data_IF_356049647694
#
_entry.id   IF_356049647694
#
_cell.length_a   1.000
_cell.length_b   1.000
_cell.length_c   1.000
_cell.angle_alpha   90.00
_cell.angle_beta   90.00
_cell.angle_gamma   90.00
#
_symmetry.space_group_name_H-M   'P 1'
#
loop_
_entity.id
_entity.type
_entity.pdbx_description
1 polymer ?
#
# COMPACT_ATOMS: atom_id res chain seq x y z
N UNK A 1 -17.02 9.02 17.56
CA UNK A 1 -17.00 10.51 17.15
C UNK A 1 -17.43 10.17 15.46
N UNK A 2 -18.23 11.25 15.43
CA UNK A 2 -18.69 11.91 14.51
C UNK A 2 -18.36 11.38 12.41
N UNK A 3 -18.57 10.92 11.76
CA UNK A 3 -18.18 10.45 10.92
C UNK A 3 -18.04 12.06 9.81
N UNK A 4 -18.27 13.03 10.01
CA UNK A 4 -18.16 14.36 9.62
C UNK A 4 -16.64 14.95 10.63
N UNK A 5 -16.51 14.73 10.85
CA UNK A 5 -14.96 15.35 11.89
C UNK A 5 -13.61 14.80 11.23
N UNK A 6 -13.75 13.94 10.24
CA UNK A 6 -12.68 13.23 9.74
C UNK A 6 -12.99 13.86 8.03
N UNK A 7 -14.15 13.75 7.16
CA UNK A 7 -14.14 13.91 5.96
C UNK A 7 -14.13 15.87 6.19
N UNK A 8 -14.64 16.74 6.99
CA UNK A 8 -14.58 17.90 6.75
C UNK A 8 -13.03 18.45 6.56
N UNK A 9 -11.64 18.03 7.82
CA UNK A 9 -10.65 18.42 7.33
C UNK A 9 -9.93 17.91 5.73
N UNK A 10 -10.48 16.65 5.87
CA UNK A 10 -10.18 15.98 4.27
C UNK A 10 -10.33 16.86 3.15
N UNK A 11 -11.49 17.48 3.12
CA UNK A 11 -12.17 18.05 1.99
C UNK A 11 -11.81 19.51 1.92
N UNK A 12 -11.17 20.18 3.43
CA UNK A 12 -10.65 21.45 3.97
C UNK A 12 -9.62 21.26 2.85
N UNK A 13 -8.57 20.72 2.89
CA UNK A 13 -7.19 20.32 2.80
C UNK A 13 -7.49 20.14 1.09
N UNK A 14 -7.91 19.60 0.40
CA UNK A 14 -8.20 18.82 -0.78
C UNK A 14 -8.38 20.09 -1.52
N UNK A 15 -9.38 21.16 -1.11
CA UNK A 15 -10.16 22.15 -1.25
C UNK A 15 -8.85 23.73 -1.74
N UNK A 16 -8.35 23.87 -0.04
CA UNK A 16 -7.32 24.22 -0.11
C UNK A 16 -5.88 24.15 -0.86
N UNK A 17 -5.67 22.97 -0.92
CA UNK A 17 -4.82 22.67 -2.03
C UNK A 17 -5.42 22.55 -3.48
N UNK A 18 -5.68 22.65 -4.24
CA UNK A 18 -7.00 22.96 -5.67
C UNK A 18 -6.62 24.40 -5.52
N UNK A 19 -7.19 25.34 -4.78
CA UNK A 19 -7.10 26.88 -4.41
C UNK A 19 -5.83 27.28 -4.13
N UNK A 20 -4.57 26.65 -4.42
CA UNK A 20 -3.35 27.16 -4.05
C UNK A 20 -2.42 26.90 -5.80
N UNK A 21 -3.18 25.84 -6.03
CA UNK A 21 -2.81 25.76 -7.28
C UNK A 21 -3.31 26.47 -9.23
N UNK A 22 -4.19 27.52 -8.04
CA UNK A 22 -4.24 28.64 -9.32
C UNK A 22 -3.49 29.41 -9.60
N UNK A 23 -2.08 29.56 -9.09
CA UNK A 23 -1.27 30.63 -9.48
C UNK A 23 -0.33 30.00 -10.51
N UNK A 24 -0.55 28.71 -10.96
CA UNK A 24 0.67 28.32 -12.18
C UNK A 24 -0.04 27.47 -13.44
N UNK A 25 -0.11 27.78 -14.10
CA UNK A 25 -0.77 27.65 -15.51
C UNK A 25 -1.27 25.61 -15.64
N UNK A 26 -1.89 25.61 -14.55
CA UNK A 26 -2.21 23.85 -14.66
C UNK A 26 -3.46 23.96 -15.23
N UNK A 27 -3.11 23.14 -16.65
CA UNK A 27 -4.52 22.86 -17.55
C UNK A 27 -4.94 22.03 -16.79
N UNK A 28 -6.48 21.88 -16.64
CA UNK A 28 -7.27 20.58 -16.55
C UNK A 28 -7.09 19.82 -16.61
N UNK A 29 -6.23 19.35 -17.82
CA UNK A 29 -5.63 17.79 -18.24
C UNK A 29 -5.19 17.27 -17.24
N UNK A 30 -3.83 18.37 -17.12
CA UNK A 30 -2.70 17.89 -15.35
C UNK A 30 -3.19 17.59 -14.77
N UNK A 31 -4.05 18.29 -14.15
CA UNK A 31 -4.86 17.84 -13.04
C UNK A 31 -5.47 16.33 -12.98
N UNK A 32 -6.05 15.70 -14.00
CA UNK A 32 -7.04 14.81 -14.40
C UNK A 32 -5.87 13.32 -14.47
N UNK A 33 -4.76 14.11 -15.34
CA UNK A 33 -3.84 13.26 -15.11
C UNK A 33 -2.88 12.79 -14.02
N UNK A 34 -2.76 13.61 -12.99
CA UNK A 34 -1.70 13.59 -12.04
C UNK A 34 -2.73 13.08 -11.19
N UNK A 35 -4.01 13.32 -10.82
CA UNK A 35 -4.65 12.79 -9.18
C UNK A 35 -5.82 11.95 -9.77
N UNK A 36 -5.77 11.73 -11.07
CA UNK A 36 -7.07 10.67 -11.14
C UNK A 36 -7.20 9.38 -9.89
N UNK A 37 -5.96 9.04 -9.39
CA UNK A 37 -6.12 7.99 -8.51
C UNK A 37 -6.99 8.32 -7.07
N UNK A 38 -6.46 9.74 -6.97
CA UNK A 38 -7.08 9.80 -5.61
C UNK A 38 -8.93 10.80 -6.34
N UNK A 39 -8.86 11.46 -6.89
CA UNK A 39 -10.22 11.65 -7.54
C UNK A 39 -11.26 10.32 -7.56
N UNK A 40 -10.90 9.43 -8.58
CA UNK A 40 -11.88 8.43 -8.52
C UNK A 40 -11.85 7.02 -8.20
N UNK A 41 -10.81 6.49 -7.91
CA UNK A 41 -10.28 5.46 -6.70
C UNK A 41 -10.37 5.50 -5.39
N UNK A 42 -10.04 6.48 -5.04
CA UNK A 42 -9.73 6.84 -3.69
C UNK A 42 -11.02 7.01 -2.73
N UNK A 43 -11.89 7.34 -3.39
CA UNK A 43 -13.37 7.70 -2.92
C UNK A 43 -14.42 6.63 -3.29
N UNK A 44 -14.11 5.81 -4.60
CA UNK A 44 -14.70 4.46 -4.81
C UNK A 44 -14.73 3.50 -3.74
N UNK A 45 -13.29 3.60 -3.17
CA UNK A 45 -12.32 2.74 -2.25
C UNK A 45 -13.31 2.90 -0.88
N UNK A 46 -13.00 3.96 -0.31
CA UNK A 46 -13.94 4.79 0.88
C UNK A 46 -15.34 4.50 0.42
N UNK A 47 -16.09 4.61 -0.39
CA UNK A 47 -17.34 4.12 -0.31
C UNK A 47 -17.34 2.90 -0.07
N UNK A 48 -17.02 1.98 -0.58
CA UNK A 48 -17.01 0.68 0.30
C UNK A 48 -16.56 0.31 1.47
N UNK A 49 -15.93 0.84 2.36
CA UNK A 49 -15.63 1.13 3.88
C UNK A 49 -16.82 1.83 4.33
N UNK A 50 -17.29 3.48 3.61
CA UNK A 50 -18.70 3.34 4.31
C UNK A 50 -19.98 2.64 4.21
N UNK A 51 -20.14 2.18 3.20
CA UNK A 51 -20.98 0.77 3.04
C UNK A 51 -21.08 -0.11 4.01
N UNK A 52 -19.47 -0.37 4.43
CA UNK A 52 -19.58 -1.28 5.79
C UNK A 52 -20.18 -0.94 6.82
N UNK A 53 -19.52 0.18 7.29
CA UNK A 53 -19.59 1.24 8.38
C UNK A 53 -21.28 1.53 8.70
N UNK A 54 -21.77 2.01 7.78
CA UNK A 54 -22.93 2.79 7.90
C UNK A 54 -23.92 1.95 7.58
N UNK A 55 -24.08 0.79 6.07
CA UNK A 55 -25.46 0.01 5.68
C UNK A 55 -25.25 -1.20 6.50
N UNK A 56 -24.27 -1.81 6.29
CA UNK A 56 -23.83 -3.20 7.05
C UNK A 56 -24.02 -3.27 8.42
N UNK A 57 -23.44 -2.49 9.14
CA UNK A 57 -23.56 -2.60 10.80
C UNK A 57 -22.11 -3.59 10.92
N UNK A 58 -21.35 -3.79 10.27
CA UNK A 58 -20.58 -4.95 10.37
C UNK A 58 -20.32 -6.10 10.15
N UNK A 59 -21.60 -6.76 9.68
CA UNK A 59 -22.18 -7.81 9.02
C UNK A 59 -21.92 -8.02 7.70
N UNK A 60 -21.31 -7.38 7.23
CA UNK A 60 -20.34 -8.20 5.91
C UNK A 60 -19.29 -8.06 5.59
N UNK A 61 -18.11 -8.80 6.09
CA UNK A 61 -16.45 -8.33 5.96
C UNK A 61 -16.34 -8.41 4.57
N UNK A 62 -16.72 -9.23 4.06
CA UNK A 62 -16.53 -9.50 2.56
C UNK A 62 -16.14 -8.20 1.46
N UNK A 63 -17.40 -7.12 2.28
CA UNK A 63 -17.08 -5.41 1.61
C UNK A 63 -16.08 -5.09 1.79
N UNK A 64 -15.21 -5.42 2.97
CA UNK A 64 -13.91 -4.33 3.35
C UNK A 64 -12.68 -4.96 1.96
N UNK A 65 -12.99 -6.15 1.69
CA UNK A 65 -11.57 -6.61 0.57
C UNK A 65 -11.19 -5.53 -0.51
N UNK A 66 -12.86 -5.56 -1.26
CA UNK A 66 -12.05 -4.62 -2.41
C UNK A 66 -12.41 -2.82 -1.97
N UNK A 67 -12.53 -2.57 -0.83
CA UNK A 67 -12.66 -1.29 -0.39
C UNK A 67 -10.81 -1.01 0.08
N UNK A 68 -10.50 -2.18 0.88
CA UNK A 68 -8.80 -2.02 1.10
C UNK A 68 -7.92 -2.25 0.19
N UNK A 69 -8.05 -2.96 -1.18
CA UNK A 69 -7.88 -3.39 -2.01
C UNK A 69 -7.22 -2.01 -3.05
N UNK A 70 -8.96 -1.04 -3.30
CA UNK A 70 -8.71 0.31 -4.16
C UNK A 70 -8.52 1.43 -3.62
N UNK A 71 -8.24 1.36 -2.32
CA UNK A 71 -7.13 2.48 -1.25
C UNK A 71 -6.29 2.07 -1.67
N UNK A 72 -5.96 0.96 -1.29
CA UNK A 72 -4.09 0.57 -1.38
C UNK A 72 -3.50 1.13 -2.55
N UNK A 73 -4.58 0.62 -3.97
CA UNK A 73 -4.29 0.67 -4.98
C UNK A 73 -4.55 2.16 -5.49
N UNK A 74 -5.26 3.45 -4.99
CA UNK A 74 -4.80 4.63 -4.95
C UNK A 74 -4.12 5.16 -4.31
N UNK A 75 -3.81 5.01 -3.56
CA UNK A 75 -2.12 5.47 -2.74
C UNK A 75 -1.12 5.18 -3.97
N UNK A 76 -1.05 3.79 -4.10
CA UNK A 76 0.00 3.57 -4.60
C UNK A 76 0.37 3.69 -6.16
N UNK A 77 -0.97 3.91 -7.27
CA UNK A 77 -1.04 5.04 -8.31
C UNK A 77 -0.86 6.40 -8.09
N UNK A 78 -1.07 7.20 -6.89
CA UNK A 78 -1.14 8.48 -6.58
C UNK A 78 0.55 9.14 -6.48
N UNK A 79 1.49 7.74 -5.48
CA UNK A 79 2.36 8.15 -5.25
C UNK A 79 3.30 7.60 -6.64
N UNK A 80 2.87 6.68 -7.46
CA UNK A 80 3.47 6.38 -8.40
C UNK A 80 3.76 7.54 -9.68
N UNK A 81 2.28 8.34 -9.42
CA UNK A 81 2.05 9.50 -10.39
C UNK A 81 2.49 10.85 -9.67
N UNK A 82 3.44 11.04 -8.79
CA UNK A 82 3.50 12.21 -8.15
C UNK A 82 5.13 11.55 -8.43
N UNK A 83 5.96 10.62 -8.44
CA UNK A 83 7.26 11.34 -8.19
C UNK A 83 7.82 10.24 -9.44
N UNK A 84 6.91 9.50 -10.60
CA UNK A 84 6.66 9.26 -11.72
C UNK A 84 7.98 7.65 -11.39
N UNK A 85 7.91 6.74 -10.59
CA UNK A 85 8.35 5.74 -9.93
C UNK A 85 7.78 4.43 -10.05
N UNK A 86 6.75 4.42 -11.29
CA UNK A 86 6.20 3.17 -11.46
C UNK A 86 7.23 1.66 -11.39
N UNK A 87 8.27 2.04 -11.77
CA UNK A 87 9.31 0.75 -11.93
C UNK A 87 9.43 0.20 -9.99
N UNK A 88 9.71 0.78 -9.19
CA UNK A 88 9.19 0.73 -7.52
C UNK A 88 8.02 0.55 -7.68
N UNK A 89 7.01 1.23 -7.73
CA UNK A 89 5.54 1.22 -6.62
C UNK A 89 5.13 0.00 -7.68
N UNK A 90 5.17 -0.75 -8.37
CA UNK A 90 4.52 -2.06 -8.68
C UNK A 90 4.29 -3.21 -7.88
N UNK A 91 5.25 -3.25 -7.05
CA UNK A 91 4.65 -4.39 -5.87
C UNK A 91 3.80 -3.77 -4.85
N UNK A 92 3.39 -2.25 -4.96
CA UNK A 92 1.96 -2.17 -4.09
C UNK A 92 0.56 -2.94 -4.82
N UNK A 93 0.72 -3.27 -5.93
CA UNK A 93 -0.17 -3.63 -6.46
C UNK A 93 -0.60 -5.65 -5.91
N UNK A 94 0.92 -5.77 -5.25
CA UNK A 94 0.42 -7.06 -4.53
C UNK A 94 0.27 -6.52 -2.95
N UNK A 95 0.82 -5.48 -2.62
CA UNK A 95 0.28 -5.23 -1.37
C UNK A 95 -1.43 -5.03 -0.63
N UNK A 96 -2.22 -4.52 -1.72
CA UNK A 96 -3.58 -4.36 -2.21
C UNK A 96 -4.37 -5.41 -1.77
N UNK A 97 -3.75 -6.49 -2.07
CA UNK A 97 -4.94 -7.21 -1.68
C UNK A 97 -4.83 -8.23 -0.40
N UNK A 98 -3.01 -8.07 0.27
CA UNK A 98 -3.17 -8.49 1.44
C UNK A 98 -3.60 -7.72 2.01
N UNK A 99 -3.28 -5.87 2.01
CA UNK A 99 -4.24 -5.01 2.99
C UNK A 99 -5.62 -5.09 2.67
N UNK A 100 -6.47 -5.36 1.77
CA UNK A 100 -7.94 -5.99 2.01
C UNK A 100 -8.21 -6.99 2.52
N UNK A 101 -7.44 -8.33 2.62
CA UNK A 101 -7.55 -9.10 3.41
C UNK A 101 -7.36 -9.20 4.44
N UNK A 102 -6.08 -8.11 5.21
CA UNK A 102 -6.18 -7.56 6.28
C UNK A 102 -7.12 -7.02 7.22
N UNK A 103 -7.70 -6.23 6.12
CA UNK A 103 -9.16 -5.30 6.86
C UNK A 103 -10.22 -6.56 7.30
N UNK A 104 -10.47 -7.65 6.05
CA UNK A 104 -11.72 -8.50 6.38
C UNK A 104 -10.97 -9.30 7.78
N UNK A 105 -9.61 -9.95 7.86
CA UNK A 105 -9.06 -10.40 8.90
C UNK A 105 -9.64 -9.70 10.23
N UNK A 106 -9.07 -8.46 10.39
CA UNK A 106 -9.52 -7.70 11.59
C UNK A 106 -11.02 -7.49 11.54
N UNK A 107 -11.97 -7.19 10.84
CA UNK A 107 -13.47 -6.92 11.21
C UNK A 107 -14.27 -8.61 10.64
N UNK A 108 -13.95 -9.28 10.21
CA UNK A 108 -14.65 -10.45 9.66
C UNK A 108 -14.95 -11.81 10.62
N UNK A 109 -13.89 -11.45 11.41
CA UNK A 109 -14.32 -13.20 12.68
C UNK A 109 -12.75 -13.57 12.61
N UNK A 110 -11.89 -12.99 12.46
CA UNK A 110 -10.59 -13.17 12.89
C UNK A 110 -9.88 -14.67 12.41
N UNK A 111 -9.94 -15.35 11.45
CA UNK A 111 -10.20 -16.61 10.99
C UNK A 111 -8.19 -16.62 10.61
N UNK A 112 -7.78 -17.46 11.84
CA UNK A 112 -6.00 -17.61 11.66
C UNK A 112 -5.48 -18.28 10.11
N UNK A 113 -6.51 -19.06 9.40
CA UNK A 113 -5.54 -19.73 8.27
C UNK A 113 -5.88 -18.65 7.09
N UNK A 114 -6.39 -17.29 7.36
CA UNK A 114 -6.28 -16.43 6.45
C UNK A 114 -5.41 -15.39 6.62
N UNK A 115 -4.59 -15.48 7.79
CA UNK A 115 -3.29 -15.08 8.23
C UNK A 115 -1.97 -15.69 6.93
N UNK A 116 -2.32 -16.35 6.73
CA UNK A 116 -1.07 -17.70 5.76
C UNK A 116 -0.85 -16.46 4.35
N UNK A 117 -1.97 -16.61 3.48
CA UNK A 117 -2.46 -15.92 2.57
C UNK A 117 -1.82 -13.78 2.75
N UNK A 118 -1.89 -13.35 3.50
CA UNK A 118 -1.64 -12.31 4.31
C UNK A 118 -0.34 -12.15 4.02
N UNK A 119 0.22 -12.33 4.73
CA UNK A 119 1.95 -12.56 5.19
C UNK A 119 2.77 -12.50 4.08
N UNK A 120 1.76 -14.09 3.35
CA UNK A 120 2.60 -14.17 1.90
C UNK A 120 2.65 -13.03 1.10
N UNK A 121 1.60 -12.33 0.40
CA UNK A 121 1.24 -11.62 -0.49
C UNK A 121 2.36 -9.95 0.29
N UNK A 122 1.95 -10.10 1.53
CA UNK A 122 2.88 -9.24 2.55
C UNK A 122 4.81 -8.84 2.04
N UNK A 123 4.92 -10.06 2.70
CA UNK A 123 6.51 -10.40 2.31
C UNK A 123 7.03 -10.21 1.17
N UNK A 124 6.41 -10.90 0.00
CA UNK A 124 6.24 -11.01 -1.48
C UNK A 124 6.41 -9.81 -1.93
N UNK A 125 5.34 -8.65 -1.78
CA UNK A 125 5.60 -7.35 -1.79
C UNK A 125 6.75 -6.68 -1.16
N UNK A 126 7.08 -6.92 -0.39
CA UNK A 126 8.05 -5.94 0.61
C UNK A 126 9.64 -6.58 -0.03
N UNK A 127 9.15 -7.79 -0.70
CA UNK A 127 10.80 -8.09 -1.12
C UNK A 127 10.96 -7.67 -2.58
N UNK A 128 9.79 -7.40 -3.02
CA UNK A 128 10.25 -7.10 -4.72
C UNK A 128 10.10 -5.28 -4.35
N UNK A 129 9.58 -4.83 -3.50
CA UNK A 129 9.33 -3.03 -3.35
C UNK A 129 11.09 -3.02 -3.00
N UNK A 130 11.74 -3.40 -2.17
CA UNK A 130 13.12 -3.75 -1.61
C UNK A 130 14.04 -4.38 -2.66
N UNK A 131 13.41 -4.89 -3.79
CA UNK A 131 14.95 -5.35 -4.68
C UNK A 131 14.58 -3.90 -5.78
N UNK A 132 13.66 -3.30 -6.20
CA UNK A 132 13.01 -2.70 -7.30
C UNK A 132 13.62 -1.08 -6.47
N UNK A 133 13.61 -0.76 -5.38
CA UNK A 133 13.97 0.12 -4.68
C UNK A 133 15.60 0.14 -4.77
N UNK A 134 16.18 -1.07 -4.45
CA UNK A 134 17.79 -1.09 -4.87
C UNK A 134 17.94 -0.82 -6.01
N UNK A 135 17.40 -1.12 -6.92
CA UNK A 135 17.65 -1.33 -8.50
C UNK A 135 17.45 0.22 -8.66
N UNK A 136 16.10 1.08 -8.04
CA UNK A 136 16.45 2.51 -8.94
C UNK A 136 17.39 3.28 -8.24
N UNK A 137 18.03 3.06 -6.84
CA UNK A 137 18.72 3.69 -6.43
C UNK A 137 20.29 3.21 -7.07
N UNK A 138 20.57 2.41 -7.54
CA UNK A 138 21.61 1.27 -8.02
C UNK A 138 21.58 2.05 -10.01
N UNK A 139 20.60 2.18 -10.42
CA UNK A 139 20.79 2.35 -11.81
C UNK A 139 20.69 4.03 -11.83
N UNK A 140 20.62 4.83 -10.64
CA UNK A 140 20.91 6.50 -10.64
C UNK A 140 22.27 6.34 -10.33
N UNK A 141 23.01 5.87 -9.43
CA UNK A 141 24.37 5.91 -8.69
C UNK A 141 25.18 5.26 -9.76
N UNK A 142 25.00 3.99 -10.38
CA UNK A 142 26.13 3.26 -10.96
C UNK A 142 26.24 2.93 -11.85
N UNK A 143 26.50 3.44 -12.87
CA UNK A 143 27.56 2.91 -13.94
C UNK A 143 28.87 2.66 -13.56
N UNK A 144 28.94 1.65 -12.45
CA UNK A 144 29.76 1.09 -11.81
C UNK A 144 29.49 0.51 -10.76
N UNK A 145 29.49 -1.33 -10.95
CA UNK A 145 29.85 -2.22 -9.97
C UNK A 145 28.44 -3.34 -9.30
N UNK A 146 28.51 -4.30 -9.70
CA UNK A 146 27.78 -5.47 -9.45
C UNK A 146 27.80 -6.21 -7.67
N UNK A 147 28.15 -5.55 -7.20
CA UNK A 147 29.16 -5.63 -5.77
C UNK A 147 27.41 -5.44 -4.59
N UNK A 148 26.66 -4.32 -4.89
CA UNK A 148 25.11 -4.55 -3.97
C UNK A 148 24.23 -5.98 -4.73
N UNK A 149 24.42 -6.28 -5.73
CA UNK A 149 23.62 -7.89 -5.38
C UNK A 149 24.17 -8.72 -4.96
N UNK A 150 25.55 -8.92 -4.49
CA UNK A 150 26.18 -9.77 -3.76
C UNK A 150 25.71 -9.68 -2.51
N UNK A 151 25.78 -8.39 -1.72
CA UNK A 151 25.57 -8.45 -0.33
C UNK A 151 24.30 -8.38 0.39
N UNK A 152 23.04 -8.19 -1.00
CA UNK A 152 21.70 -8.41 -0.74
C UNK A 152 21.44 -9.52 -0.65
N UNK A 153 22.09 -10.46 -1.70
CA UNK A 153 21.69 -12.03 -1.96
C UNK A 153 22.43 -12.96 -0.39
N UNK A 154 23.84 -12.71 0.22
CA UNK A 154 24.32 -12.59 1.50
C UNK A 154 23.23 -12.43 2.85
N UNK A 155 22.46 -11.30 2.67
CA UNK A 155 22.11 -10.76 3.87
C UNK A 155 20.44 -11.42 3.56
N UNK A 156 19.79 -11.67 2.68
CA UNK A 156 18.58 -12.49 2.38
C UNK A 156 18.93 -14.05 2.76
N UNK A 157 20.31 -14.71 2.00
CA UNK A 157 20.58 -15.81 2.94
C UNK A 157 20.61 -16.05 4.58
N UNK A 158 21.34 -15.19 5.22
CA UNK A 158 21.63 -15.19 6.31
C UNK A 158 20.10 -14.69 7.35
N UNK A 159 19.19 -14.29 6.79
CA UNK A 159 17.57 -13.80 7.26
C UNK A 159 17.10 -15.22 7.16
N UNK A 160 17.84 -16.20 6.16
CA UNK A 160 16.49 -17.52 5.49
C UNK A 160 17.24 -18.94 6.84
N UNK A 161 18.17 -18.41 7.76
CA UNK A 161 18.76 -19.11 8.90
C UNK A 161 17.41 -19.00 10.00
N UNK A 162 16.63 -20.20 9.94
CA UNK A 162 15.74 -20.48 11.38
C UNK A 162 16.52 -20.11 12.28
N UNK A 163 16.48 -19.23 13.64
CA UNK A 163 16.77 -19.10 14.34
C UNK A 163 16.53 -20.33 15.86
N UNK A 164 16.59 -21.73 15.58
CA UNK A 164 16.62 -23.41 15.92
C UNK A 164 16.69 -22.70 17.47
N UNK A 165 15.64 -22.85 18.31
CA UNK A 165 15.08 -22.95 19.82
C UNK A 165 15.77 -24.29 19.90
N UNK A 166 17.11 -23.99 21.02
CA UNK A 166 17.23 -25.48 21.83
C UNK A 166 16.58 -24.60 22.96
N UNK A 167 15.30 -25.46 23.35
CA UNK A 167 15.02 -26.04 24.30
C UNK A 167 15.80 -27.30 25.47
N UNK A 168 15.65 -26.08 26.90
CA UNK A 168 16.35 -27.47 27.51
C UNK A 168 16.25 -28.91 27.55
N UNK A 169 17.03 -29.72 27.84
CA UNK A 169 17.17 -30.72 29.24
C UNK A 169 18.41 -31.18 30.12
N UNK A 170 18.24 -31.14 31.31
CA UNK A 170 19.44 -32.66 31.83
C UNK A 170 20.73 -32.34 32.02
N UNK A 171 21.01 -31.45 33.17
CA UNK A 171 21.78 -32.22 34.73
C UNK A 171 21.41 -31.48 35.56
#
# INVERSE_FOLDING_TARGET
MSKKAILGPLLILLGAYLLLGQGTGMNSGMIFAYFWASLFILPLGLFFHWMFFSMTRGRAPGLLIPGGVLVTVAIVCQIAMLFDSWDVMWPGFILAPAVGLFEFYCFGGRNRWLLIPINILTVLSLLFFAVFSIEALTTRTFMEQPLLAFVLIALGALLFIPFGRRQKAKI
#
